data_IF_700412672308
#
_entry.id   IF_700412672308
#
_cell.length_a   1.000
_cell.length_b   1.000
_cell.length_c   1.000
_cell.angle_alpha   90.00
_cell.angle_beta   90.00
_cell.angle_gamma   90.00
#
_symmetry.space_group_name_H-M   'P 1'
#
loop_
_entity.id
_entity.type
_entity.pdbx_description
1 polymer ?
#
# COMPACT_ATOMS: atom_id res chain seq x y z
N UNK A 1 9.48 2.03 6.39
CA UNK A 1 10.33 0.76 6.36
C UNK A 1 10.05 0.23 5.07
N UNK A 2 11.21 0.94 4.04
CA UNK A 2 11.26 0.07 2.59
C UNK A 2 11.40 -1.26 2.74
N UNK A 3 10.60 -1.88 1.56
CA UNK A 3 10.23 -3.29 1.07
C UNK A 3 12.12 -3.49 1.65
N UNK A 4 11.60 -5.03 2.46
CA UNK A 4 13.10 -5.54 3.08
C UNK A 4 13.60 -6.86 1.75
N UNK A 5 12.78 -7.16 0.74
CA UNK A 5 12.98 -8.12 -0.02
C UNK A 5 13.69 -7.39 -1.46
N UNK A 6 13.76 -6.30 -1.69
CA UNK A 6 13.39 -5.62 -3.02
C UNK A 6 15.56 -5.99 -3.84
N UNK A 7 16.14 -6.97 -3.05
CA UNK A 7 17.39 -6.99 -3.50
C UNK A 7 17.68 -8.67 -3.81
N UNK A 8 17.52 -9.37 -2.31
CA UNK A 8 17.88 -10.62 -2.49
C UNK A 8 17.14 -11.56 -1.91
N UNK A 9 17.02 -12.83 -2.38
CA UNK A 9 16.26 -14.13 -1.88
C UNK A 9 14.78 -14.49 -2.65
N UNK A 10 14.12 -15.14 -2.08
CA UNK A 10 12.95 -15.86 -2.30
C UNK A 10 12.03 -15.12 -3.43
N UNK A 11 12.09 -13.93 -2.57
CA UNK A 11 10.51 -12.83 -2.52
C UNK A 11 11.76 -11.30 -3.29
N UNK A 12 12.79 -12.01 -4.37
CA UNK A 12 13.77 -10.54 -4.46
C UNK A 12 12.75 -10.15 -5.81
N UNK A 13 12.81 -8.60 -5.99
CA UNK A 13 12.14 -7.86 -6.91
C UNK A 13 12.63 -7.59 -7.90
N UNK A 14 11.98 -7.34 -9.52
CA UNK A 14 12.85 -6.91 -10.37
C UNK A 14 13.47 -5.60 -9.85
N UNK A 15 13.87 -4.85 -10.72
CA UNK A 15 14.74 -3.51 -10.30
C UNK A 15 13.80 -2.70 -10.22
N UNK A 16 14.34 -1.46 -9.44
CA UNK A 16 13.48 -0.60 -8.99
C UNK A 16 12.49 0.21 -9.93
N UNK A 17 13.02 0.53 -11.30
CA UNK A 17 12.76 1.11 -12.13
C UNK A 17 11.60 0.36 -13.30
N UNK A 18 11.41 -1.20 -12.89
CA UNK A 18 10.29 -2.13 -13.65
C UNK A 18 9.52 -2.29 -12.41
N UNK A 19 9.58 -1.69 -11.16
CA UNK A 19 8.12 -2.26 -10.36
C UNK A 19 7.12 -1.15 -10.53
N UNK A 20 6.01 -2.00 -11.34
CA UNK A 20 4.70 -1.26 -12.09
C UNK A 20 3.64 -0.71 -10.41
N UNK A 21 4.05 -1.43 -9.51
CA UNK A 21 3.16 -1.13 -8.19
C UNK A 21 4.01 -0.87 -6.54
N UNK A 22 3.76 0.12 -6.17
CA UNK A 22 4.25 0.19 -4.96
C UNK A 22 3.15 0.40 -3.52
N UNK A 23 2.76 -0.50 -3.18
CA UNK A 23 1.71 -0.47 -1.73
C UNK A 23 2.40 0.09 -0.94
N UNK A 24 1.68 1.00 -0.17
CA UNK A 24 2.01 1.31 1.53
C UNK A 24 0.85 1.07 1.91
N UNK A 25 1.06 1.01 3.37
CA UNK A 25 0.07 0.40 4.18
C UNK A 25 0.99 0.53 5.61
N UNK A 26 -0.16 0.24 6.80
CA UNK A 26 0.35 0.48 8.14
C UNK A 26 0.11 -1.63 8.82
N UNK A 27 1.01 -0.61 9.63
CA UNK A 27 0.48 -2.51 10.81
C UNK A 27 1.08 -3.68 10.26
N UNK A 28 0.01 -3.92 10.72
CA UNK A 28 -0.38 -5.60 10.23
C UNK A 28 -0.86 -6.01 9.18
N UNK A 29 -1.14 -5.11 8.39
CA UNK A 29 -1.81 -5.17 6.80
C UNK A 29 -0.81 -5.88 5.90
N UNK A 30 0.50 -5.39 6.82
CA UNK A 30 1.55 -5.73 5.78
C UNK A 30 2.04 -7.24 5.55
N UNK A 31 1.44 -8.16 6.37
CA UNK A 31 2.08 -9.09 6.75
C UNK A 31 1.27 -10.12 5.69
N UNK A 32 -0.50 -9.51 5.51
CA UNK A 32 -1.30 -10.31 4.28
C UNK A 32 -1.00 -10.16 2.73
N UNK A 33 -0.55 -8.78 2.76
CA UNK A 33 -0.18 -8.42 1.35
C UNK A 33 1.36 -8.97 1.14
N UNK A 34 1.75 -8.99 2.22
CA UNK A 34 3.23 -10.04 1.39
C UNK A 34 2.81 -11.30 1.17
N UNK A 35 2.42 -12.02 2.02
CA UNK A 35 1.52 -13.37 1.96
C UNK A 35 1.27 -13.63 0.43
N UNK A 36 0.11 -12.76 0.51
CA UNK A 36 -0.59 -12.53 -1.10
C UNK A 36 0.26 -11.86 -2.30
N UNK A 37 0.98 -11.31 -1.97
CA UNK A 37 2.13 -11.07 -3.57
C UNK A 37 3.21 -12.23 -3.72
N UNK A 38 3.22 -13.31 -2.31
CA UNK A 38 4.01 -14.74 -2.45
C UNK A 38 3.51 -15.86 -3.22
N UNK A 39 2.00 -15.75 -3.02
CA UNK A 39 1.11 -16.29 -3.48
C UNK A 39 0.90 -16.39 -5.17
N UNK A 40 0.66 -14.99 -5.53
CA UNK A 40 0.36 -14.35 -6.74
C UNK A 40 1.59 -14.33 -7.38
N UNK A 41 3.17 -14.86 -6.75
CA UNK A 41 4.15 -14.86 -7.70
C UNK A 41 4.70 -13.37 -8.06
N UNK A 42 4.27 -12.11 -7.49
CA UNK A 42 4.46 -10.93 -7.80
C UNK A 42 5.90 -10.37 -7.26
N UNK A 43 7.35 -10.28 -8.41
CA UNK A 43 8.06 -9.41 -7.83
C UNK A 43 8.08 -7.91 -8.87
N UNK A 44 7.04 -7.66 -9.55
CA UNK A 44 6.80 -6.26 -10.09
C UNK A 44 6.15 -5.54 -8.77
N UNK A 45 5.48 -5.91 -7.74
CA UNK A 45 5.08 -4.89 -6.56
C UNK A 45 6.25 -4.69 -5.39
N UNK A 46 6.26 -3.36 -4.77
CA UNK A 46 7.08 -3.07 -4.13
C UNK A 46 5.74 -2.77 -3.21
N UNK A 47 6.19 -3.36 -1.40
CA UNK A 47 5.14 -3.05 -0.07
C UNK A 47 6.24 -2.61 0.63
N UNK A 48 5.68 -1.05 1.10
CA UNK A 48 6.57 -0.62 1.99
C UNK A 48 5.28 -0.07 3.24
N UNK A 49 5.95 -0.20 4.48
CA UNK A 49 5.35 0.43 5.60
C UNK A 49 5.52 2.08 6.22
N UNK A 50 4.51 2.57 6.89
CA UNK A 50 4.50 3.22 7.39
C UNK A 50 4.16 3.22 9.09
N UNK A 51 5.53 2.92 9.97
CA UNK A 51 5.31 2.58 11.12
C UNK A 51 4.91 4.22 12.17
N UNK A 52 4.97 5.17 12.18
CA UNK A 52 5.35 6.42 12.69
C UNK A 52 3.98 7.27 12.13
N UNK A 53 3.31 7.52 12.44
CA UNK A 53 1.80 8.26 11.97
C UNK A 53 1.88 9.88 12.15
N UNK A 54 2.50 9.88 13.73
CA UNK A 54 2.55 11.47 14.45
C UNK A 54 3.96 11.37 15.29
N UNK A 55 5.25 12.33 15.19
CA UNK A 55 5.42 13.14 13.86
C UNK A 55 5.15 12.05 12.40
N UNK A 56 4.80 12.59 11.36
CA UNK A 56 4.98 11.59 9.74
C UNK A 56 6.58 11.84 9.65
N UNK A 57 7.03 11.39 8.96
CA UNK A 57 8.50 11.24 8.35
C UNK A 57 8.24 11.48 6.66
N UNK A 58 7.79 12.98 6.71
CA UNK A 58 7.44 13.10 5.41
C UNK A 58 8.90 13.10 4.10
N UNK A 59 10.17 13.04 4.80
CA UNK A 59 11.64 13.28 3.93
C UNK A 59 11.85 12.25 3.13
N UNK A 60 11.44 10.77 4.45
CA UNK A 60 11.30 9.29 4.21
C UNK A 60 10.08 8.23 3.16
N UNK A 61 9.24 9.30 3.49
CA UNK A 61 7.84 8.59 2.38
C UNK A 61 8.27 9.15 1.22
N UNK A 62 8.88 10.34 0.95
CA UNK A 62 8.92 11.50 -0.15
C UNK A 62 10.55 10.10 -0.96
N UNK A 63 11.36 9.66 -0.33
CA UNK A 63 12.60 9.19 -0.76
C UNK A 63 12.18 7.51 -1.47
N UNK A 64 11.06 7.11 -0.12
CA UNK A 64 10.41 5.82 -0.54
C UNK A 64 9.81 5.51 -2.04
N UNK A 65 8.49 6.99 -2.39
CA UNK A 65 8.12 6.92 -3.44
C UNK A 65 9.08 7.01 -4.48
N UNK A 66 9.87 7.87 -4.53
CA UNK A 66 10.67 8.36 -5.95
C UNK A 66 11.71 6.91 -5.99
N UNK A 67 11.94 5.98 -5.20
CA UNK A 67 12.59 4.98 -5.46
C UNK A 67 12.15 4.11 -6.76
N UNK A 68 10.98 3.96 -6.76
CA UNK A 68 10.08 3.46 -7.89
C UNK A 68 9.08 4.36 -8.89
N UNK A 69 10.13 4.75 -9.59
CA UNK A 69 9.40 6.04 -10.38
C UNK A 69 8.31 5.30 -11.64
N UNK A 70 8.03 4.51 -11.91
CA UNK A 70 7.08 4.12 -12.77
C UNK A 70 6.10 3.68 -12.11
N UNK A 71 6.29 3.26 -10.94
CA UNK A 71 4.69 2.57 -9.98
C UNK A 71 3.63 3.15 -10.14
N UNK A 72 3.05 2.90 -9.89
CA UNK A 72 1.47 3.00 -9.97
C UNK A 72 1.22 2.98 -7.77
N UNK A 73 0.90 4.27 -7.80
CA UNK A 73 0.92 4.64 -6.19
C UNK A 73 0.06 3.87 -5.38
N UNK A 74 -0.29 3.15 -4.27
CA UNK A 74 -1.44 2.43 -3.76
C UNK A 74 -1.28 2.90 -2.03
N UNK A 75 -2.22 3.06 -1.43
CA UNK A 75 -2.86 2.59 -0.13
C UNK A 75 -3.51 1.81 0.23
N UNK A 76 -2.65 1.23 0.53
CA UNK A 76 -3.60 -0.48 1.54
C UNK A 76 -3.77 -0.82 2.56
N UNK A 77 -5.25 -0.91 3.35
CA UNK A 77 -5.92 -0.69 4.72
C UNK A 77 -6.74 -1.87 4.39
N UNK A 78 -6.69 -3.08 5.55
CA UNK A 78 -7.79 -3.77 6.32
C UNK A 78 -8.82 -2.69 6.78
N UNK A 79 -9.00 -2.08 6.94
CA UNK A 79 -9.97 -1.31 7.91
C UNK A 79 -10.91 -0.89 6.76
N UNK A 80 -12.43 -0.67 6.96
CA UNK A 80 -13.24 0.10 6.16
C UNK A 80 -12.77 1.45 5.61
N UNK A 81 -12.70 2.05 4.17
CA UNK A 81 -12.43 2.97 3.81
C UNK A 81 -12.52 4.87 4.55
N UNK A 82 -13.65 4.57 5.05
CA UNK A 82 -13.88 6.02 6.34
C UNK A 82 -12.99 5.34 7.71
N UNK A 83 -12.52 4.34 8.53
CA UNK A 83 -11.76 4.09 9.35
C UNK A 83 -9.85 4.18 9.21
N UNK A 84 -9.38 3.54 9.76
CA UNK A 84 -8.04 2.78 9.71
C UNK A 84 -7.25 4.70 9.57
N UNK A 85 -6.31 4.12 9.12
CA UNK A 85 -5.12 5.10 8.47
C UNK A 85 -5.25 6.39 7.64
N UNK A 86 -6.12 5.78 6.64
CA UNK A 86 -6.01 6.51 5.34
C UNK A 86 -6.76 8.23 5.87
N UNK A 87 -7.45 7.94 6.27
CA UNK A 87 -8.49 9.55 6.74
C UNK A 87 -7.00 10.43 7.12
N UNK A 88 -6.10 10.14 7.93
CA UNK A 88 -5.43 10.98 8.34
C UNK A 88 -4.26 11.33 7.34
N UNK A 89 -3.89 9.66 6.75
CA UNK A 89 -2.96 9.91 5.93
C UNK A 89 -3.05 10.38 4.23
N UNK A 90 -3.89 10.45 3.91
CA UNK A 90 -4.48 11.01 2.80
C UNK A 90 -3.74 12.39 2.08
N UNK A 91 -4.57 13.35 3.41
CA UNK A 91 -3.60 14.98 2.81
C UNK A 91 -2.82 14.83 2.88
N UNK A 92 -1.53 13.66 3.54
CA UNK A 92 -0.41 14.06 4.17
C UNK A 92 0.81 13.28 2.65
N UNK A 93 -0.01 12.03 2.41
CA UNK A 93 0.49 11.35 1.30
C UNK A 93 0.31 12.33 0.09
N UNK A 94 -0.79 12.96 -0.67
CA UNK A 94 -1.09 13.86 -1.64
C UNK A 94 -0.12 15.21 -1.25
N UNK A 95 0.56 15.69 -0.15
CA UNK A 95 1.38 16.38 0.10
C UNK A 95 2.81 15.88 -0.25
N UNK A 96 2.92 14.58 0.32
CA UNK A 96 4.03 14.18 0.12
C UNK A 96 4.47 13.97 -1.66
N UNK A 97 3.34 13.46 -2.64
CA UNK A 97 3.72 13.42 -4.05
C UNK A 97 3.62 14.33 -4.56
N UNK A 98 3.30 15.63 -4.07
CA UNK A 98 3.50 17.34 -4.65
C UNK A 98 4.99 17.66 -4.49
N UNK A 99 5.99 16.88 -3.39
CA UNK A 99 6.96 16.95 -3.63
C UNK A 99 8.29 16.33 -4.55
N UNK A 100 7.39 14.80 -4.58
CA UNK A 100 8.11 14.12 -4.90
C UNK A 100 8.48 14.07 -6.27
N UNK A 101 9.77 13.64 -6.84
CA UNK A 101 10.41 14.23 -8.40
C UNK A 101 9.77 13.30 -9.57
N UNK A 102 9.15 11.85 -8.86
CA UNK A 102 8.63 11.43 -10.33
C UNK A 102 7.09 10.93 -9.84
N UNK A 103 6.71 11.50 -9.21
CA UNK A 103 4.87 11.39 -8.72
C UNK A 103 4.46 12.69 -8.50
N UNK A 104 5.21 13.72 -8.86
CA UNK A 104 4.25 15.06 -8.90
C UNK A 104 3.17 15.15 -9.41
N UNK A 105 1.71 15.05 -8.63
CA UNK A 105 0.12 15.55 -9.53
C UNK A 105 -0.56 14.09 -9.77
N UNK A 106 0.50 12.82 -8.74
CA UNK A 106 -0.09 11.92 -9.34
C UNK A 106 -0.80 11.41 -7.97
N UNK A 107 -2.00 10.75 -8.16
CA UNK A 107 -2.78 10.19 -6.88
C UNK A 107 -2.92 8.00 -6.30
N UNK A 108 -3.40 8.40 -5.31
CA UNK A 108 -3.12 7.02 -4.75
C UNK A 108 -4.27 6.67 -4.70
N UNK A 109 -4.18 5.24 -5.51
CA UNK A 109 -5.31 4.37 -5.54
C UNK A 109 -5.53 3.71 -4.52
N UNK A 110 -6.80 4.01 -3.28
CA UNK A 110 -7.08 2.86 -2.50
C UNK A 110 -7.37 1.85 -2.70
N UNK A 111 -6.95 0.95 -1.79
CA UNK A 111 -7.80 -0.93 -1.26
C UNK A 111 -7.96 -0.70 0.15
N UNK A 112 -9.18 -0.83 0.19
CA UNK A 112 -9.81 -0.78 1.68
C UNK A 112 -10.97 -1.47 1.72
N UNK A 113 -11.34 -1.87 3.11
CA UNK A 113 -13.20 -2.20 2.77
C UNK A 113 -14.00 -1.40 2.42
N UNK A 114 -15.50 -1.98 1.90
CA UNK A 114 -16.56 -0.85 1.74
C UNK A 114 -16.14 0.57 3.07
N UNK A 115 -17.09 1.42 3.18
CA UNK A 115 -17.68 2.25 4.13
C UNK A 115 -18.43 1.29 4.74
N UNK A 116 -18.31 1.49 6.55
CA UNK A 116 -18.90 0.62 7.13
C UNK A 116 -19.40 1.59 8.42
N UNK A 117 -20.27 1.43 9.14
CA UNK A 117 -20.52 1.72 10.69
C UNK A 117 -19.95 0.98 11.67
N UNK A 118 -19.40 -0.70 11.27
CA UNK A 118 -18.59 -1.47 12.54
C UNK A 118 -17.66 -1.43 11.71
N UNK A 119 -16.29 -1.43 12.56
CA UNK A 119 -14.96 -1.93 12.27
C UNK A 119 -15.44 -3.07 11.90
N UNK A 120 -16.05 -4.32 12.31
CA UNK A 120 -16.01 -5.43 12.02
C UNK A 120 -17.36 -6.55 11.50
N UNK A 121 -16.89 -7.38 10.40
CA UNK A 121 -17.90 -7.56 9.89
C UNK A 121 -19.07 -8.72 10.14
N UNK A 122 -18.60 -8.77 11.49
CA UNK A 122 -19.58 -10.35 12.26
C UNK A 122 -20.11 -11.68 11.97
N UNK A 123 -19.58 -11.50 10.06
CA UNK A 123 -19.21 -13.18 9.54
C UNK A 123 -18.52 -13.48 9.51
N UNK A 124 -18.17 -14.56 9.06
CA UNK A 124 -16.57 -15.35 8.87
C UNK A 124 -16.23 -15.23 7.07
N UNK A 125 -17.45 -15.58 6.54
CA UNK A 125 -17.84 -15.47 5.49
C UNK A 125 -17.30 -14.09 4.48
N UNK A 126 -18.23 -13.58 4.92
CA UNK A 126 -17.90 -11.85 4.86
C UNK A 126 -16.91 -11.21 4.80
N UNK A 127 -16.26 -11.29 6.07
CA UNK A 127 -14.92 -11.14 6.22
C UNK A 127 -13.87 -11.56 5.16
N UNK A 128 -13.85 -13.07 5.07
CA UNK A 128 -13.05 -13.56 3.86
C UNK A 128 -12.88 -13.06 2.68
N UNK A 129 -14.36 -12.45 2.30
CA UNK A 129 -14.50 -12.27 0.90
C UNK A 129 -14.22 -10.38 0.92
N UNK A 130 -14.24 -9.56 1.69
CA UNK A 130 -13.89 -8.09 2.57
C UNK A 130 -12.40 -8.34 1.89
N UNK A 131 -11.90 -9.57 2.84
CA UNK A 131 -10.01 -9.60 3.00
C UNK A 131 -9.87 -9.97 1.33
N UNK A 132 -10.28 -10.85 0.62
CA UNK A 132 -9.96 -11.34 -0.07
C UNK A 132 -9.76 -9.78 -1.89
N UNK A 133 -10.61 -9.22 -1.17
CA UNK A 133 -11.08 -8.01 -2.38
C UNK A 133 -10.18 -6.55 -2.10
N UNK A 134 -9.67 -6.76 -0.78
CA UNK A 134 -8.77 -5.85 -0.75
C UNK A 134 -7.30 -6.12 -0.89
N UNK A 135 -6.95 -7.33 -0.78
CA UNK A 135 -5.81 -7.74 -1.05
C UNK A 135 -5.57 -8.01 -2.54
N UNK A 136 -6.46 -8.48 -3.44
CA UNK A 136 -7.15 -8.27 -5.11
C UNK A 136 -6.71 -6.48 -5.43
N UNK A 137 -7.73 -6.40 -4.96
CA UNK A 137 -7.79 -4.61 -5.46
C UNK A 137 -6.23 -3.71 -5.11
N UNK A 138 -5.43 -4.47 -4.02
CA UNK A 138 -3.80 -3.54 -3.68
C UNK A 138 -2.68 -3.86 -4.84
N UNK A 139 -3.32 -4.74 -5.77
CA UNK A 139 -2.58 -5.57 -6.45
C UNK A 139 -2.92 -5.41 -7.70
N UNK A 140 -4.25 -4.96 -8.20
CA UNK A 140 -5.00 -4.76 -9.46
C UNK A 140 -6.06 -3.72 -9.92
N UNK A 141 -6.76 -2.77 -8.79
CA UNK A 141 -6.94 -1.69 -9.03
C UNK A 141 -6.31 -0.59 -10.04
N UNK A 142 -7.01 -0.68 -11.15
CA UNK A 142 -6.63 0.71 -11.68
C UNK A 142 -7.35 1.96 -11.18
N UNK A 143 -6.52 3.20 -11.68
CA UNK A 143 -6.94 4.58 -11.28
C UNK A 143 -8.36 4.86 -12.65
#
# INVERSE_FOLDING_TARGET
IPDPHHTEGKDALVPDDQIKRHIITCGQSYYALLNYRREQKRDDVAISRIEQLSPLDYESIIKSIDRYPNATLVYAQEEPINMGGWTYLSPRLRMACSHSENHKGKEFIVSARPPSCSVATGHKGAHQAELQAYLSGAFELEL
#
